data_IF_941175672972
#
_entry.id   IF_941175672972
#
_cell.length_a   1.000
_cell.length_b   1.000
_cell.length_c   1.000
_cell.angle_alpha   90.00
_cell.angle_beta   90.00
_cell.angle_gamma   90.00
#
_symmetry.space_group_name_H-M   'P 1'
#
loop_
_entity.id
_entity.type
_entity.pdbx_description
1 polymer ?
#
# COMPACT_ATOMS: atom_id res chain seq x y z
N UNK A 1 -25.81 -8.91 -52.04
CA UNK A 1 -25.50 -7.51 -51.45
C UNK A 1 -25.79 -7.97 -49.57
N UNK A 2 -24.46 -7.81 -48.98
CA UNK A 2 -24.49 -7.81 -47.64
C UNK A 2 -25.44 -7.55 -46.55
N UNK A 3 -26.12 -8.14 -45.51
CA UNK A 3 -26.29 -8.16 -44.16
C UNK A 3 -25.57 -8.88 -43.39
N UNK A 4 -24.20 -8.28 -43.01
CA UNK A 4 -23.80 -9.39 -41.44
C UNK A 4 -24.57 -9.09 -40.22
N UNK A 5 -25.18 -9.67 -39.87
CA UNK A 5 -25.73 -9.92 -38.34
C UNK A 5 -24.51 -10.75 -37.98
N UNK A 6 -23.60 -9.40 -36.77
CA UNK A 6 -23.14 -10.29 -35.55
C UNK A 6 -24.24 -10.76 -34.62
N UNK A 7 -23.76 -12.10 -34.39
CA UNK A 7 -23.91 -12.63 -32.90
C UNK A 7 -23.05 -12.42 -31.84
N UNK A 8 -24.01 -11.66 -30.78
CA UNK A 8 -23.32 -11.59 -29.70
C UNK A 8 -23.73 -12.63 -28.59
N UNK A 9 -22.43 -13.68 -28.13
CA UNK A 9 -22.33 -14.48 -27.31
C UNK A 9 -22.17 -13.82 -25.62
N UNK A 10 -23.52 -14.19 -25.22
CA UNK A 10 -23.97 -13.81 -23.39
C UNK A 10 -23.03 -15.13 -23.02
N UNK A 11 -22.48 -15.30 -21.85
CA UNK A 11 -22.48 -16.35 -21.11
C UNK A 11 -22.81 -16.09 -19.85
N UNK A 12 -23.80 -16.29 -19.41
CA UNK A 12 -24.73 -15.64 -18.15
C UNK A 12 -24.00 -17.58 -17.08
N UNK A 13 -23.71 -17.70 -15.95
CA UNK A 13 -23.51 -18.73 -15.02
C UNK A 13 -24.24 -18.80 -14.32
N UNK A 14 -25.35 -19.35 -14.40
CA UNK A 14 -26.02 -20.27 -13.20
C UNK A 14 -25.95 -21.76 -12.64
N UNK A 15 -25.13 -21.43 -11.63
CA UNK A 15 -24.60 -23.26 -11.11
C UNK A 15 -26.60 -23.81 -10.76
N UNK A 16 -26.38 -25.05 -11.72
CA UNK A 16 -27.39 -26.16 -11.13
C UNK A 16 -26.63 -27.54 -10.83
N UNK A 17 -27.04 -27.59 -9.60
CA UNK A 17 -26.51 -29.19 -9.11
C UNK A 17 -27.12 -30.32 -9.81
N UNK A 18 -26.27 -30.98 -10.05
CA UNK A 18 -26.85 -32.41 -10.21
C UNK A 18 -26.04 -33.66 -10.41
N UNK A 19 -26.49 -34.33 -9.27
CA UNK A 19 -24.73 -35.57 -8.97
C UNK A 19 -25.49 -36.59 -9.98
N UNK A 20 -24.11 -37.49 -10.66
CA UNK A 20 -24.24 -38.47 -10.86
C UNK A 20 -22.91 -39.04 -10.97
N UNK A 21 -23.07 -40.34 -10.02
CA UNK A 21 -21.97 -41.25 -9.61
C UNK A 21 -21.92 -42.13 -10.60
N UNK A 22 -21.03 -42.69 -10.97
CA UNK A 22 -20.58 -44.05 -11.47
C UNK A 22 -18.83 -43.75 -11.50
N UNK A 23 -18.25 -45.51 -11.87
CA UNK A 23 -17.55 -46.16 -10.52
C UNK A 23 -15.93 -45.62 -10.70
N UNK A 24 -15.43 -46.29 -9.84
CA UNK A 24 -14.29 -46.12 -8.66
C UNK A 24 -13.69 -47.58 -9.68
N UNK A 25 -13.03 -47.60 -10.31
CA UNK A 25 -10.94 -48.40 -10.68
C UNK A 25 -10.44 -47.88 -10.13
N UNK A 26 -9.70 -48.95 -9.76
CA UNK A 26 -8.43 -48.78 -9.01
C UNK A 26 -7.40 -48.94 -10.10
N UNK A 27 -6.34 -48.42 -9.41
CA UNK A 27 -5.28 -47.94 -10.06
C UNK A 27 -4.59 -46.65 -10.99
N UNK A 28 -3.92 -45.88 -10.03
CA UNK A 28 -3.38 -44.96 -10.50
C UNK A 28 -2.90 -44.18 -9.04
N UNK A 29 -1.05 -44.66 -8.99
CA UNK A 29 -0.68 -43.85 -7.97
C UNK A 29 -0.92 -42.55 -7.90
N UNK A 30 -1.46 -41.92 -6.72
CA UNK A 30 -1.83 -40.68 -7.10
C UNK A 30 -0.51 -39.55 -7.25
N UNK A 31 -0.02 -39.36 -8.44
CA UNK A 31 0.82 -38.23 -8.59
C UNK A 31 1.20 -37.43 -7.22
N UNK A 32 2.06 -37.14 -6.72
CA UNK A 32 2.35 -35.95 -6.04
C UNK A 32 1.84 -35.02 -6.81
N UNK A 33 0.89 -34.23 -6.28
CA UNK A 33 -0.02 -33.07 -7.05
C UNK A 33 0.94 -31.94 -6.54
N UNK A 34 1.86 -31.57 -7.69
CA UNK A 34 2.84 -30.40 -6.99
C UNK A 34 1.91 -29.11 -6.90
N UNK A 35 2.01 -28.38 -6.59
CA UNK A 35 0.96 -27.22 -5.83
C UNK A 35 1.97 -25.77 -4.92
N UNK A 36 1.51 -24.92 -5.95
CA UNK A 36 1.92 -23.80 -5.62
C UNK A 36 0.88 -23.00 -4.45
N UNK A 37 1.23 -21.79 -4.10
CA UNK A 37 0.47 -20.90 -3.48
C UNK A 37 0.29 -19.17 -4.55
N UNK A 38 -0.41 -19.41 -4.02
CA UNK A 38 -0.72 -17.31 -4.90
C UNK A 38 -0.94 -16.24 -3.77
N UNK A 39 -0.20 -15.70 -3.30
CA UNK A 39 -0.57 -14.52 -2.43
C UNK A 39 -0.45 -13.22 -2.89
N UNK A 40 -0.91 -11.89 -2.28
CA UNK A 40 -0.66 -10.53 -1.96
C UNK A 40 -1.81 -9.30 -1.60
N UNK A 41 -1.28 -8.33 -1.35
CA UNK A 41 -2.16 -7.73 -0.45
C UNK A 41 -3.05 -6.77 -1.90
N UNK A 42 -3.73 -6.32 -1.09
CA UNK A 42 -5.14 -5.72 -1.84
C UNK A 42 -5.86 -4.64 -1.27
N UNK A 43 -5.81 -3.31 -1.67
CA UNK A 43 -6.28 -2.39 -0.59
C UNK A 43 -7.08 -1.37 -1.63
N UNK A 44 -8.07 -0.75 -1.41
CA UNK A 44 -8.68 0.53 -1.98
C UNK A 44 -7.57 1.80 -2.46
N UNK A 45 -7.88 2.47 -3.30
CA UNK A 45 -6.93 3.63 -3.35
C UNK A 45 -7.38 4.60 -3.00
N UNK A 46 -7.64 4.82 -1.78
CA UNK A 46 -8.04 5.74 -0.81
C UNK A 46 -7.44 5.43 0.32
N UNK A 47 -7.81 6.30 1.59
CA UNK A 47 -7.39 6.21 3.22
C UNK A 47 -9.01 6.09 3.69
N UNK A 48 -9.21 5.35 4.77
CA UNK A 48 -10.46 5.52 5.53
C UNK A 48 -9.51 5.16 7.30
N UNK A 49 -10.23 5.80 8.29
CA UNK A 49 -10.28 5.55 9.57
C UNK A 49 -10.70 3.94 9.64
N UNK A 50 -10.93 3.49 9.08
CA UNK A 50 -11.87 2.16 9.44
C UNK A 50 -10.52 0.76 9.45
N UNK A 51 -10.41 0.16 10.11
CA UNK A 51 -9.43 -0.62 10.03
C UNK A 51 -9.67 -1.97 9.17
N UNK A 52 -10.78 -2.22 8.95
CA UNK A 52 -11.52 -3.28 7.62
C UNK A 52 -11.47 -2.98 6.66
N UNK A 53 -11.47 -1.67 6.23
CA UNK A 53 -11.27 -1.01 5.12
C UNK A 53 -10.19 -2.32 3.19
N UNK A 54 -9.51 -2.70 4.34
CA UNK A 54 -9.11 -3.94 3.50
C UNK A 54 -9.52 -4.94 3.35
N UNK A 55 -10.33 -5.35 4.03
CA UNK A 55 -10.78 -6.16 4.20
C UNK A 55 -11.78 -7.33 2.88
N UNK A 56 -12.07 -8.29 2.88
CA UNK A 56 -13.22 -8.76 2.66
C UNK A 56 -12.87 -8.79 1.15
N UNK A 57 -12.22 -8.50 0.08
CA UNK A 57 -11.85 -8.85 -1.23
C UNK A 57 -11.27 -10.00 -1.64
N UNK A 58 -12.23 -10.74 -2.19
CA UNK A 58 -11.97 -11.89 -2.74
C UNK A 58 -11.12 -11.85 -3.91
N UNK A 59 -10.77 -12.99 -3.93
CA UNK A 59 -9.25 -13.78 -5.33
C UNK A 59 -9.50 -14.32 -5.67
N UNK A 60 -9.88 -14.57 -6.82
CA UNK A 60 -10.20 -16.09 -7.63
C UNK A 60 -9.44 -16.65 -8.45
N UNK A 61 -9.16 -17.58 -8.44
CA UNK A 61 -7.90 -18.65 -9.93
C UNK A 61 -8.91 -18.92 -11.09
N UNK A 62 -8.90 -18.43 -12.43
CA UNK A 62 -9.75 -18.55 -13.22
C UNK A 62 -9.46 -19.64 -13.77
N UNK A 63 -10.28 -20.34 -14.30
CA UNK A 63 -10.61 -22.10 -14.40
C UNK A 63 -10.92 -23.00 -13.48
N UNK A 64 -11.03 -22.48 -12.08
CA UNK A 64 -10.23 -23.49 -10.90
C UNK A 64 -11.39 -22.96 -10.03
N UNK A 65 -11.67 -23.47 -8.77
CA UNK A 65 -12.56 -23.49 -7.00
C UNK A 65 -12.10 -22.58 -6.75
N UNK A 66 -10.65 -22.84 -6.72
CA UNK A 66 -9.66 -21.77 -5.28
C UNK A 66 -9.76 -20.17 -5.38
N UNK A 67 -9.84 -20.29 -4.36
CA UNK A 67 -10.42 -18.83 -4.29
C UNK A 67 -9.58 -18.44 -2.47
N UNK A 68 -9.30 -16.93 -2.24
CA UNK A 68 -8.90 -16.75 -1.23
C UNK A 68 -10.35 -15.36 -0.66
N UNK A 69 -9.66 -15.05 0.45
CA UNK A 69 -10.59 -13.59 0.79
C UNK A 69 -9.38 -12.54 2.39
N UNK A 70 -9.18 -11.29 1.33
CA UNK A 70 -8.53 -10.70 2.36
C UNK A 70 -9.01 -10.46 3.68
N UNK A 71 -7.85 -10.08 4.56
CA UNK A 71 -7.63 -10.07 6.33
C UNK A 71 -7.89 -8.43 6.55
N UNK A 72 -7.83 -7.77 7.99
CA UNK A 72 -8.02 -6.80 7.96
C UNK A 72 -6.75 -5.84 7.67
N UNK A 73 -5.24 -6.64 7.24
CA UNK A 73 -4.21 -5.81 6.49
C UNK A 73 -4.31 -5.69 4.75
N UNK A 74 -5.38 -6.48 4.62
CA UNK A 74 -5.33 -6.76 2.90
C UNK A 74 -4.69 -7.94 2.63
N UNK A 75 -4.03 -8.84 3.04
CA UNK A 75 -3.48 -9.92 3.11
C UNK A 75 -4.15 -10.98 2.48
N UNK A 76 -4.18 -11.97 1.24
CA UNK A 76 -4.88 -12.62 0.73
C UNK A 76 -3.55 -14.11 0.36
N UNK A 77 -3.72 -15.45 0.34
CA UNK A 77 -3.11 -16.32 0.61
C UNK A 77 -3.68 -17.87 -0.43
N UNK A 78 -3.76 -18.24 -1.70
CA UNK A 78 -4.44 -19.05 -2.15
C UNK A 78 -3.74 -20.36 -2.61
N UNK A 79 -3.50 -21.42 -1.52
CA UNK A 79 -2.99 -22.77 -1.36
C UNK A 79 -3.70 -23.67 -2.41
N UNK A 80 -2.92 -24.87 -2.40
CA UNK A 80 -2.84 -25.85 -3.39
C UNK A 80 -3.70 -25.94 -4.91
N UNK A 81 -2.74 -24.55 -5.25
CA UNK A 81 -2.99 -24.17 -7.32
C UNK A 81 -2.17 -24.83 -7.72
N UNK A 82 -2.25 -26.15 -8.39
CA UNK A 82 -1.92 -26.35 -9.42
C UNK A 82 -0.44 -26.21 -10.03
N UNK A 83 1.00 -27.04 -9.99
CA UNK A 83 1.74 -26.34 -10.94
C UNK A 83 1.49 -26.79 -12.18
N UNK A 84 1.87 -26.22 -13.24
CA UNK A 84 1.89 -25.58 -14.46
C UNK A 84 2.58 -25.20 -15.45
N UNK A 85 3.11 -24.90 -16.54
CA UNK A 85 4.16 -24.35 -17.35
C UNK A 85 3.13 -22.59 -17.93
N UNK A 86 1.77 -22.98 -17.47
CA UNK A 86 1.30 -21.68 -18.67
C UNK A 86 0.63 -20.47 -17.11
N UNK A 87 0.71 -19.63 -17.05
CA UNK A 87 0.35 -18.87 -16.01
C UNK A 87 -1.17 -18.89 -15.66
N UNK A 88 -1.61 -18.33 -14.60
CA UNK A 88 -2.95 -17.80 -14.36
C UNK A 88 -3.06 -16.72 -14.74
N UNK A 89 -4.43 -16.74 -14.46
CA UNK A 89 -5.17 -15.47 -14.22
C UNK A 89 -6.00 -15.50 -13.65
N UNK A 90 -5.83 -14.20 -12.53
CA UNK A 90 -6.89 -14.15 -11.26
C UNK A 90 -7.73 -13.10 -11.58
N UNK A 91 -9.19 -13.25 -10.74
CA UNK A 91 -10.15 -12.12 -11.04
C UNK A 91 -9.91 -11.55 -9.34
N UNK A 92 -10.04 -10.04 -8.89
CA UNK A 92 -10.26 -9.79 -7.73
C UNK A 92 -11.57 -9.10 -7.80
N UNK A 93 -12.05 -8.90 -6.98
CA UNK A 93 -13.77 -8.25 -6.55
C UNK A 93 -14.24 -8.32 -5.44
N UNK A 94 -14.88 -7.36 -4.91
CA UNK A 94 -15.88 -6.93 -3.97
C UNK A 94 -17.05 -6.08 -4.40
N UNK A 95 -17.85 -6.45 -3.83
CA UNK A 95 -19.63 -5.78 -3.57
C UNK A 95 -19.13 -4.46 -3.85
N UNK A 96 -19.16 -3.09 -4.93
CA UNK A 96 -18.82 -1.89 -4.61
C UNK A 96 -18.01 -1.15 -5.48
N UNK A 97 -17.06 -2.76 -5.83
CA UNK A 97 -15.33 -2.07 -6.55
C UNK A 97 -15.64 -2.87 -8.19
N UNK A 98 -14.99 -2.08 -8.30
CA UNK A 98 -14.70 -2.17 -10.19
C UNK A 98 -13.70 -3.63 -9.79
N UNK A 99 -14.28 -4.65 -10.79
CA UNK A 99 -13.41 -6.40 -10.50
C UNK A 99 -12.13 -6.13 -11.85
N UNK A 100 -11.07 -6.58 -10.96
CA UNK A 100 -9.52 -6.33 -11.64
C UNK A 100 -8.98 -7.64 -11.88
N UNK A 101 -8.57 -8.19 -13.23
CA UNK A 101 -7.90 -9.12 -13.70
C UNK A 101 -6.85 -8.90 -13.59
N UNK A 102 -5.96 -9.88 -13.11
CA UNK A 102 -4.61 -9.90 -12.82
C UNK A 102 -4.34 -10.77 -14.00
N UNK A 103 -3.15 -11.33 -15.10
CA UNK A 103 -3.29 -12.02 -15.82
C UNK A 103 -1.47 -12.30 -15.73
N UNK A 104 -1.45 -13.79 -16.68
CA UNK A 104 0.18 -13.78 -16.45
C UNK A 104 0.82 -14.33 -15.37
N UNK A 105 0.15 -14.78 -14.53
CA UNK A 105 0.63 -14.77 -12.91
C UNK A 105 1.34 -16.24 -12.95
N UNK A 106 2.40 -16.38 -12.64
CA UNK A 106 3.37 -17.85 -12.94
C UNK A 106 2.91 -18.61 -11.91
N UNK A 107 2.32 -19.68 -13.10
CA UNK A 107 1.99 -21.14 -12.38
C UNK A 107 3.04 -22.53 -11.99
N UNK A 108 4.39 -22.14 -11.97
CA UNK A 108 5.00 -22.60 -11.92
C UNK A 108 6.17 -22.83 -10.85
N UNK A 109 5.54 -21.61 -10.20
CA UNK A 109 6.37 -21.48 -8.72
C UNK A 109 5.84 -20.43 -7.56
N UNK A 110 5.77 -20.99 -6.86
CA UNK A 110 4.81 -19.57 -5.13
C UNK A 110 4.90 -18.33 -6.00
N UNK A 111 4.00 -17.43 -6.01
CA UNK A 111 4.21 -16.21 -6.46
C UNK A 111 3.31 -14.91 -5.38
N UNK A 112 4.25 -14.02 -5.32
CA UNK A 112 3.40 -12.79 -4.81
C UNK A 112 3.09 -11.40 -5.97
N UNK A 113 1.56 -11.55 -6.10
CA UNK A 113 1.11 -10.43 -6.85
C UNK A 113 1.09 -8.96 -6.74
N UNK A 114 1.62 -8.72 -5.10
CA UNK A 114 1.72 -7.36 -4.65
C UNK A 114 2.18 -7.48 -3.08
N UNK A 115 2.35 -6.24 -2.77
CA UNK A 115 3.09 -6.49 -1.56
C UNK A 115 2.11 -5.53 -0.39
N UNK A 116 2.32 -5.31 0.96
CA UNK A 116 1.80 -4.62 1.79
C UNK A 116 1.93 -2.81 1.68
N UNK A 117 3.31 -2.75 0.85
CA UNK A 117 3.28 -1.42 0.43
C UNK A 117 2.80 -0.80 -1.13
N UNK A 118 3.10 -2.28 -1.93
CA UNK A 118 2.49 -1.54 -3.24
C UNK A 118 1.25 -2.74 -3.06
N UNK A 119 0.27 -2.86 -2.70
CA UNK A 119 -1.28 -3.56 -2.38
C UNK A 119 -1.56 -3.18 -4.14
N UNK A 120 -2.65 -4.30 -4.30
CA UNK A 120 -3.24 -4.24 -5.43
C UNK A 120 -4.23 -3.12 -5.45
N UNK A 121 -4.07 -2.74 -5.69
CA UNK A 121 -5.43 -1.35 -5.85
C UNK A 121 -6.89 -1.80 -6.71
N UNK A 122 -7.75 -1.58 -5.64
CA UNK A 122 -9.09 -2.36 -6.48
C UNK A 122 -10.17 -0.62 -6.16
N UNK A 123 -10.52 0.03 -7.08
CA UNK A 123 -11.65 1.15 -7.14
C UNK A 123 -12.73 0.77 -6.70
N UNK A 124 -12.96 1.63 -5.91
CA UNK A 124 -14.56 2.07 -5.32
C UNK A 124 -15.14 2.53 -6.69
N UNK A 125 -16.50 2.17 -6.98
CA UNK A 125 -17.71 3.01 -7.82
C UNK A 125 -18.38 1.72 -8.73
N UNK A 126 -18.34 0.41 -8.54
CA UNK A 126 -19.04 -0.13 -9.65
C UNK A 126 -19.94 -1.20 -8.59
N UNK A 127 -21.27 -0.68 -8.55
CA UNK A 127 -22.26 -0.93 -7.74
C UNK A 127 -23.32 -1.89 -7.88
N UNK A 128 -23.28 -3.01 -7.51
CA UNK A 128 -23.76 -4.31 -7.67
C UNK A 128 -25.41 -3.72 -8.00
N UNK A 129 -26.60 -4.48 -9.49
CA UNK A 129 -27.47 -3.97 -9.34
C UNK A 129 -27.99 -5.18 -9.23
N UNK A 130 -28.87 -6.13 -8.52
CA UNK A 130 -29.59 -7.19 -8.30
C UNK A 130 -28.56 -8.13 -7.89
N UNK A 131 -27.76 -7.44 -7.26
CA UNK A 131 -26.19 -8.33 -6.99
C UNK A 131 -24.97 -8.45 -8.03
N UNK A 132 -24.94 -8.19 -9.08
CA UNK A 132 -24.85 -7.82 -10.43
C UNK A 132 -23.92 -6.45 -10.75
N UNK A 133 -22.83 -6.49 -10.90
CA UNK A 133 -22.24 -5.50 -11.01
C UNK A 133 -21.63 -5.50 -12.69
N UNK A 134 -21.30 -4.00 -13.58
CA UNK A 134 -21.95 -4.29 -15.05
C UNK A 134 -20.39 -3.72 -15.55
N UNK A 135 -19.55 -3.98 -14.84
CA UNK A 135 -17.99 -3.47 -15.45
C UNK A 135 -17.93 -2.18 -15.37
N UNK A 136 -18.49 -1.05 -15.06
CA UNK A 136 -18.39 0.84 -15.44
C UNK A 136 -18.69 0.91 -14.27
N UNK A 137 -17.50 1.88 -13.43
CA UNK A 137 -17.88 3.17 -12.67
C UNK A 137 -18.72 4.67 -13.56
N UNK A 138 -20.08 4.72 -13.59
CA UNK A 138 -20.49 5.35 -14.31
C UNK A 138 -21.90 6.14 -13.34
N UNK A 139 -22.13 7.24 -14.26
CA UNK A 139 -23.91 7.59 -13.44
C UNK A 139 -24.47 6.82 -12.62
N UNK A 140 -24.86 5.52 -13.34
CA UNK A 140 -25.55 4.75 -12.61
C UNK A 140 -25.05 4.28 -11.00
N UNK A 141 -24.22 4.40 -11.02
CA UNK A 141 -23.31 4.35 -9.79
C UNK A 141 -23.61 5.66 -8.75
N UNK A 142 -23.48 6.58 -9.33
CA UNK A 142 -23.70 7.58 -9.01
C UNK A 142 -24.83 8.04 -7.96
N UNK A 143 -25.92 7.10 -8.96
CA UNK A 143 -27.54 7.35 -8.74
C UNK A 143 -28.02 6.15 -7.32
N UNK A 144 -26.81 4.97 -7.43
CA UNK A 144 -26.91 4.27 -6.15
C UNK A 144 -26.61 4.50 -5.48
N UNK A 145 -25.28 5.42 -4.89
CA UNK A 145 -25.31 6.42 -3.55
C UNK A 145 -26.37 7.68 -3.64
N UNK A 146 -26.86 7.84 -4.67
CA UNK A 146 -27.59 8.85 -4.32
C UNK A 146 -29.41 8.18 -3.79
N UNK A 147 -29.59 7.36 -3.94
CA UNK A 147 -30.62 6.80 -3.01
C UNK A 147 -30.49 6.27 -1.78
N UNK A 148 -29.00 6.41 -1.43
CA UNK A 148 -28.64 6.13 0.07
C UNK A 148 -28.05 7.62 0.84
N UNK A 149 -28.54 8.78 -0.39
CA UNK A 149 -27.22 9.69 0.33
C UNK A 149 -28.12 10.40 1.71
N UNK A 150 -26.94 10.64 2.72
CA UNK A 150 -27.48 11.30 4.02
C UNK A 150 -28.36 10.00 4.48
N UNK A 151 -28.26 8.95 4.51
CA UNK A 151 -28.36 7.73 5.65
C UNK A 151 -26.87 7.16 6.53
N UNK A 152 -27.57 6.99 7.50
CA UNK A 152 -26.43 6.18 8.49
C UNK A 152 -26.87 4.63 8.25
N UNK A 153 -25.49 4.25 8.83
CA UNK A 153 -25.69 2.73 9.50
C UNK A 153 -27.02 2.20 10.45
N UNK A 154 -28.15 1.63 10.62
CA UNK A 154 -29.07 1.25 10.51
C UNK A 154 -30.00 1.85 10.21
N UNK A 155 -30.65 3.14 9.38
CA UNK A 155 -31.47 3.45 8.24
C UNK A 155 -31.92 2.73 7.62
N UNK A 156 -33.62 2.62 7.15
CA UNK A 156 -34.62 1.43 6.17
C UNK A 156 -33.41 1.93 5.07
N UNK A 157 -33.08 3.05 4.68
CA UNK A 157 -32.72 3.04 3.29
C UNK A 157 -31.13 3.26 2.63
N UNK A 158 -30.31 2.86 4.03
CA UNK A 158 -28.48 2.62 4.11
C UNK A 158 -28.44 1.03 3.73
N UNK A 159 -27.19 1.88 2.39
CA UNK A 159 -26.78 0.79 2.02
C UNK A 159 -25.58 0.54 2.56
N UNK A 160 -24.88 -0.42 2.21
CA UNK A 160 -23.31 -0.61 2.81
C UNK A 160 -22.09 -0.88 1.54
N UNK A 161 -22.67 -1.64 0.58
CA UNK A 161 -22.23 -1.37 -0.58
C UNK A 161 -22.23 -0.43 -1.49
N UNK A 162 -22.28 1.01 -1.25
CA UNK A 162 -21.97 2.68 -1.14
C UNK A 162 -21.50 2.93 -0.14
N UNK A 163 -21.09 2.76 0.90
CA UNK A 163 -20.41 3.65 2.41
C UNK A 163 -19.05 2.70 1.82
N UNK A 164 -18.14 3.52 0.60
CA UNK A 164 -17.00 2.71 0.53
C UNK A 164 -15.92 3.25 1.71
N UNK A 165 -15.71 4.15 2.16
CA UNK A 165 -14.59 4.69 3.05
C UNK A 165 -15.06 3.91 4.58
N UNK A 166 -16.47 3.05 4.79
CA UNK A 166 -16.72 2.64 5.96
C UNK A 166 -17.00 3.45 7.18
N UNK A 167 -17.27 4.83 6.96
CA UNK A 167 -17.67 5.64 8.36
C UNK A 167 -19.06 5.67 9.11
N UNK A 168 -19.51 4.25 8.47
CA UNK A 168 -21.08 4.49 8.67
C UNK A 168 -21.89 5.38 7.93
N UNK A 169 -21.72 6.33 7.41
CA UNK A 169 -22.60 7.52 6.61
C UNK A 169 -22.32 7.46 5.32
N UNK A 170 -23.25 7.65 4.30
CA UNK A 170 -22.98 7.76 3.33
C UNK A 170 -23.20 9.30 2.73
N UNK A 171 -22.12 9.48 2.45
CA UNK A 171 -22.31 10.90 2.15
C UNK A 171 -21.85 11.76 1.01
N UNK A 172 -20.93 12.76 0.87
CA UNK A 172 -20.31 13.31 -0.71
C UNK A 172 -18.63 13.06 -0.49
N UNK A 173 -18.43 12.22 0.83
CA UNK A 173 -17.40 11.55 0.45
C UNK A 173 -17.20 10.61 -0.32
N UNK A 174 -18.13 9.48 -0.20
CA UNK A 174 -18.64 8.66 -1.40
C UNK A 174 -18.92 8.72 -2.89
N UNK A 175 -19.33 9.89 -3.33
CA UNK A 175 -19.70 10.35 -4.00
C UNK A 175 -18.65 10.73 -4.88
N UNK A 176 -17.03 11.39 -4.28
CA UNK A 176 -16.17 11.70 -4.58
C UNK A 176 -14.93 10.48 -4.88
N UNK A 177 -15.33 9.47 -3.70
CA UNK A 177 -14.35 8.00 -3.95
C UNK A 177 -14.81 7.83 -5.56
N UNK A 178 -15.97 8.07 -6.01
CA UNK A 178 -16.84 7.61 -7.53
C UNK A 178 -16.18 7.93 -8.10
N UNK A 179 -15.75 9.36 -7.98
CA UNK A 179 -15.63 10.83 -8.69
C UNK A 179 -13.81 10.14 -9.29
N UNK A 180 -13.26 9.88 -8.53
CA UNK A 180 -11.79 9.60 -8.53
C UNK A 180 -11.33 8.59 -10.20
N UNK A 181 -12.40 7.67 -10.15
CA UNK A 181 -12.00 6.57 -11.44
C UNK A 181 -13.30 6.55 -12.26
N UNK A 182 -13.95 7.78 -12.26
CA UNK A 182 -15.56 7.93 -13.27
C UNK A 182 -14.96 7.61 -14.56
N UNK A 183 -16.25 6.49 -15.44
CA UNK A 183 -15.80 6.37 -16.98
C UNK A 183 -14.81 5.15 -16.77
N UNK A 184 -14.50 4.95 -15.46
CA UNK A 184 -13.58 3.17 -15.32
C UNK A 184 -14.03 1.98 -15.93
N UNK A 185 -13.03 1.05 -16.76
CA UNK A 185 -13.53 -0.32 -17.02
C UNK A 185 -12.26 -0.96 -16.13
N UNK A 186 -12.28 -2.21 -16.18
CA UNK A 186 -11.29 -3.28 -15.80
C UNK A 186 -10.34 -3.30 -16.58
N UNK A 187 -10.41 -2.92 -17.74
CA UNK A 187 -9.31 -2.44 -19.09
C UNK A 187 -8.64 -1.26 -18.82
N UNK A 188 -8.57 0.00 -17.78
CA UNK A 188 -8.13 0.90 -17.13
C UNK A 188 -7.23 0.83 -16.10
N UNK A 189 -7.25 -0.72 -15.67
CA UNK A 189 -6.07 -1.03 -14.20
C UNK A 189 -4.84 -1.12 -14.85
N UNK A 190 -3.83 -0.78 -14.53
CA UNK A 190 -2.27 -1.38 -14.71
C UNK A 190 -1.76 -2.23 -15.06
N UNK A 191 -1.31 -2.59 -15.55
CA UNK A 191 -0.89 -4.46 -15.32
C UNK A 191 0.01 -4.59 -14.68
N UNK A 192 -0.49 -5.84 -13.52
CA UNK A 192 0.53 -5.88 -12.54
C UNK A 192 1.73 -6.81 -12.85
N UNK A 193 3.49 -6.53 -12.37
CA UNK A 193 4.04 -7.90 -12.60
C UNK A 193 4.51 -8.39 -11.81
N UNK A 194 4.33 -9.79 -11.83
CA UNK A 194 4.04 -10.77 -10.24
C UNK A 194 5.51 -10.91 -10.00
N UNK A 195 5.69 -11.03 -9.02
CA UNK A 195 6.68 -11.40 -8.54
C UNK A 195 7.13 -12.73 -7.54
N UNK A 196 8.43 -13.49 -8.25
CA UNK A 196 8.67 -14.61 -7.88
C UNK A 196 9.39 -14.66 -6.27
N UNK A 197 8.85 -15.41 -5.17
CA UNK A 197 9.37 -15.20 -3.90
C UNK A 197 10.69 -16.13 -4.06
N UNK A 198 11.98 -15.62 -3.82
CA UNK A 198 13.53 -15.78 -3.72
C UNK A 198 13.44 -16.56 -2.88
N UNK A 199 14.13 -18.10 -2.42
CA UNK A 199 14.05 -18.74 -1.44
C UNK A 199 14.65 -18.39 -0.66
N UNK A 200 14.69 -17.96 0.40
CA UNK A 200 16.23 -18.04 1.49
C UNK A 200 16.61 -18.88 2.00
N UNK A 201 17.51 -19.54 1.43
CA UNK A 201 18.38 -20.51 1.46
C UNK A 201 19.37 -20.18 3.10
N UNK A 202 19.38 -20.49 4.01
CA UNK A 202 19.57 -20.88 5.57
C UNK A 202 21.28 -21.11 4.92
N UNK A 203 22.13 -19.92 4.80
CA UNK A 203 23.78 -20.33 4.75
C UNK A 203 24.26 -21.65 5.46
N UNK A 204 24.64 -22.42 5.08
CA UNK A 204 26.17 -22.78 6.02
C UNK A 204 27.74 -22.51 5.17
N UNK A 205 28.64 -22.37 5.90
CA UNK A 205 29.80 -21.66 5.67
C UNK A 205 30.53 -22.49 4.82
N UNK A 206 31.06 -21.93 3.87
CA UNK A 206 32.37 -22.34 3.04
C UNK A 206 32.61 -21.50 2.15
N UNK A 207 34.12 -21.02 2.40
CA UNK A 207 35.04 -20.03 1.67
C UNK A 207 35.16 -20.15 0.16
N UNK A 208 35.29 -19.01 -0.93
CA UNK A 208 35.63 -18.62 -1.71
C UNK A 208 37.08 -19.18 -2.80
N UNK A 209 36.54 -18.99 -4.16
CA UNK A 209 37.58 -17.74 -4.50
C UNK A 209 36.62 -16.96 -6.08
N UNK A 210 37.08 -15.77 -6.03
CA UNK A 210 36.68 -14.61 -6.79
C UNK A 210 36.29 -14.90 -8.48
N UNK A 211 35.15 -14.48 -8.52
CA UNK A 211 35.00 -13.41 -9.96
C UNK A 211 34.75 -12.54 -9.89
N UNK A 212 35.23 -11.27 -10.51
CA UNK A 212 35.43 -9.88 -10.62
C UNK A 212 33.80 -9.80 -11.65
N UNK A 213 32.84 -9.43 -11.45
CA UNK A 213 31.60 -8.63 -12.23
C UNK A 213 31.55 -7.50 -12.72
N UNK A 214 31.63 -7.48 -14.21
CA UNK A 214 31.27 -6.45 -15.06
C UNK A 214 30.38 -5.33 -14.29
N UNK A 215 30.27 -4.18 -14.92
CA UNK A 215 29.19 -3.10 -14.24
C UNK A 215 27.69 -3.39 -14.77
N UNK A 216 26.96 -3.85 -14.14
CA UNK A 216 25.81 -3.56 -14.21
C UNK A 216 24.91 -2.89 -14.97
N UNK A 217 24.05 -2.45 -15.06
CA UNK A 217 23.28 -0.95 -16.02
C UNK A 217 22.47 -0.96 -14.76
N UNK A 218 22.51 0.62 -14.20
CA UNK A 218 21.47 0.73 -12.89
C UNK A 218 20.86 1.40 -13.29
N UNK A 219 19.44 0.72 -13.41
CA UNK A 219 18.21 1.35 -13.86
C UNK A 219 18.10 1.99 -12.83
N UNK A 220 17.67 3.67 -13.12
CA UNK A 220 17.26 4.29 -12.33
C UNK A 220 15.91 3.53 -11.52
N UNK A 221 15.91 3.63 -10.01
CA UNK A 221 14.59 3.34 -9.38
C UNK A 221 13.42 3.85 -9.45
N UNK A 222 12.59 3.54 -9.78
CA UNK A 222 10.71 4.24 -9.72
C UNK A 222 10.71 4.95 -8.57
N UNK A 223 9.98 5.98 -8.72
CA UNK A 223 9.86 7.12 -7.56
C UNK A 223 9.01 6.47 -6.37
N UNK A 224 9.71 6.88 -5.20
CA UNK A 224 9.40 6.13 -3.50
C UNK A 224 8.95 7.57 -3.31
N UNK A 225 8.52 7.64 -2.07
CA UNK A 225 8.05 8.65 -1.20
C UNK A 225 8.93 8.43 0.58
N UNK A 226 8.61 9.73 1.18
CA UNK A 226 9.73 9.68 2.08
C UNK A 226 8.60 8.84 3.41
N UNK A 227 9.25 7.21 4.07
CA UNK A 227 9.25 6.88 5.32
C UNK A 227 9.18 7.44 6.40
N UNK A 228 8.11 8.59 6.87
CA UNK A 228 8.52 9.10 8.35
C UNK A 228 8.58 7.93 9.31
N UNK A 229 9.58 7.28 9.74
CA UNK A 229 9.98 6.65 10.55
C UNK A 229 9.72 6.97 12.63
N UNK A 230 9.68 8.14 12.24
CA UNK A 230 8.57 8.77 13.79
C UNK A 230 8.53 10.34 13.05
N UNK A 231 7.24 10.68 13.09
CA UNK A 231 6.88 11.86 13.04
C UNK A 231 5.52 11.58 14.47
N UNK A 232 6.01 12.96 15.29
CA UNK A 232 4.69 12.62 16.53
C UNK A 232 4.91 11.36 17.15
N UNK A 233 4.88 10.41 16.57
CA UNK A 233 4.58 8.82 17.09
C UNK A 233 5.86 8.23 16.13
N UNK A 234 5.73 6.44 16.89
CA UNK A 234 6.61 5.93 15.97
C UNK A 234 5.96 5.33 15.15
N UNK A 235 6.30 5.30 13.37
CA UNK A 235 5.85 5.00 12.06
C UNK A 235 4.92 2.99 13.00
N UNK A 236 3.75 2.72 12.54
CA UNK A 236 3.05 1.78 12.72
C UNK A 236 3.83 0.47 12.19
N UNK A 237 4.39 -0.32 13.18
CA UNK A 237 4.88 -2.02 12.75
C UNK A 237 6.32 -1.57 13.19
N UNK A 238 7.14 -0.30 13.17
CA UNK A 238 8.40 -0.16 14.09
C UNK A 238 8.27 -0.42 15.65
N UNK A 239 9.68 -0.52 15.67
CA UNK A 239 9.86 -1.24 17.29
C UNK A 239 11.18 -0.30 18.07
N UNK A 240 10.74 -0.17 19.28
CA UNK A 240 11.91 0.19 19.89
C UNK A 240 13.25 -0.72 20.31
N UNK A 241 14.18 -0.91 19.80
CA UNK A 241 15.16 -1.93 20.65
C UNK A 241 16.64 -1.39 20.81
N UNK A 242 16.04 0.06 21.07
CA UNK A 242 17.45 0.91 22.09
C UNK A 242 17.82 0.02 23.57
N UNK A 243 18.99 0.37 23.55
CA UNK A 243 19.74 -0.22 24.70
C UNK A 243 20.30 0.67 25.33
N UNK A 244 20.30 0.53 26.66
CA UNK A 244 21.36 1.37 28.07
C UNK A 244 21.03 2.74 27.60
N UNK A 245 19.37 3.15 27.64
CA UNK A 245 18.84 4.10 27.32
C UNK A 245 17.38 4.24 27.71
N UNK A 246 17.08 5.68 28.34
CA UNK A 246 15.50 5.84 28.95
C UNK A 246 14.96 6.84 28.24
N UNK A 247 13.78 6.06 27.08
CA UNK A 247 13.05 7.17 26.11
C UNK A 247 11.39 7.03 26.36
N UNK A 248 11.18 8.10 26.06
CA UNK A 248 9.64 9.20 25.93
C UNK A 248 9.68 9.50 24.32
N UNK A 249 8.98 8.43 24.06
CA UNK A 249 8.61 8.71 22.42
C UNK A 249 6.91 9.93 22.30
N UNK A 250 6.37 10.29 23.76
CA UNK A 250 5.74 11.06 23.81
C UNK A 250 5.83 12.56 24.28
N UNK A 251 7.15 12.65 24.30
CA UNK A 251 7.65 13.88 24.99
C UNK A 251 7.13 15.40 24.18
N UNK A 252 6.84 16.41 25.00
CA UNK A 252 5.84 17.90 24.51
C UNK A 252 6.32 18.70 25.02
N UNK A 253 7.25 18.53 26.03
CA UNK A 253 8.79 19.44 26.85
C UNK A 253 9.23 20.43 25.94
N UNK A 254 10.08 19.67 25.10
CA UNK A 254 11.21 19.61 24.66
C UNK A 254 10.64 19.08 22.75
N UNK A 255 10.12 19.90 22.33
CA UNK A 255 9.75 19.06 20.60
C UNK A 255 9.94 20.24 19.18
N UNK A 256 10.34 19.81 18.57
CA UNK A 256 10.53 20.62 17.32
C UNK A 256 9.14 21.34 16.72
N UNK A 257 8.18 19.78 16.93
CA UNK A 257 6.90 20.20 16.47
C UNK A 257 5.83 18.75 16.71
N UNK A 258 5.27 19.16 17.33
CA UNK A 258 3.92 17.71 18.01
C UNK A 258 4.79 17.44 19.60
N UNK A 259 5.27 16.08 19.00
CA UNK A 259 6.21 15.63 20.44
C UNK A 259 7.79 15.13 19.34
N UNK A 260 8.42 14.92 20.39
CA UNK A 260 9.62 14.24 20.02
C UNK A 260 10.06 12.80 20.86
N UNK A 261 11.22 12.19 20.84
CA UNK A 261 12.07 11.22 21.31
C UNK A 261 12.69 11.81 22.26
N UNK A 262 12.45 11.84 23.64
CA UNK A 262 13.39 12.12 24.46
C UNK A 262 14.41 10.81 24.93
N UNK A 263 15.44 11.00 24.96
CA UNK A 263 16.58 10.19 24.95
C UNK A 263 17.67 10.64 26.19
N UNK A 264 17.75 9.75 27.67
CA UNK A 264 19.02 9.29 28.23
C UNK A 264 19.91 8.30 28.07
N UNK A 265 21.17 8.49 27.75
CA UNK A 265 21.73 7.73 27.77
C UNK A 265 22.63 7.23 28.76
N UNK A 266 22.05 6.03 29.43
CA UNK A 266 22.63 5.66 30.81
C UNK A 266 24.40 5.32 30.85
N UNK A 267 25.11 5.31 29.96
CA UNK A 267 25.98 4.37 29.78
C UNK A 267 26.53 4.96 28.43
N UNK A 268 28.06 4.86 28.08
CA UNK A 268 28.89 5.16 27.01
C UNK A 268 28.37 4.15 25.68
N UNK A 269 28.02 4.44 24.57
CA UNK A 269 27.67 3.32 23.54
C UNK A 269 26.77 3.11 23.38
N UNK A 270 25.90 3.41 24.40
CA UNK A 270 24.20 3.34 24.51
C UNK A 270 23.73 3.95 23.17
N UNK A 271 22.27 3.68 23.00
CA UNK A 271 21.82 4.11 21.70
C UNK A 271 20.31 4.04 21.44
N UNK A 272 19.45 4.92 20.51
CA UNK A 272 18.44 5.22 20.37
C UNK A 272 18.52 4.12 18.89
N UNK A 273 17.54 3.00 19.54
CA UNK A 273 17.32 2.45 18.19
C UNK A 273 16.33 1.64 17.64
N UNK A 274 16.08 2.26 16.49
CA UNK A 274 14.81 1.72 15.59
C UNK A 274 14.39 0.89 14.65
N UNK A 275 13.85 -0.62 14.73
CA UNK A 275 13.75 -1.84 14.09
C UNK A 275 12.55 -1.34 13.35
N UNK A 276 12.99 -2.08 11.81
CA UNK A 276 11.75 -2.64 11.36
C UNK A 276 11.45 -3.83 11.25
N UNK A 277 10.32 -4.22 11.06
CA UNK A 277 10.31 -5.51 11.26
C UNK A 277 10.25 -6.12 9.50
N UNK A 278 10.55 -5.28 8.73
CA UNK A 278 10.93 -5.53 7.11
C UNK A 278 11.97 -5.30 6.71
N UNK A 279 13.41 -5.78 5.68
CA UNK A 279 14.02 -5.16 5.34
C UNK A 279 13.67 -4.08 4.24
N UNK A 280 14.22 -3.02 4.65
CA UNK A 280 14.06 -1.92 3.72
C UNK A 280 15.04 -1.41 2.52
N UNK A 281 14.57 -1.66 1.06
CA UNK A 281 15.58 -1.52 0.43
C UNK A 281 15.67 -0.13 -0.14
N UNK A 282 17.12 0.42 0.16
CA UNK A 282 17.31 1.52 -0.07
C UNK A 282 17.11 2.40 -1.43
N UNK A 283 17.03 1.80 -2.68
CA UNK A 283 16.91 1.89 -3.80
C UNK A 283 15.78 3.20 -4.06
N UNK A 284 16.20 4.50 -4.18
CA UNK A 284 14.96 5.12 -4.61
C UNK A 284 15.28 6.45 -2.85
N UNK A 285 15.77 6.22 -2.35
CA UNK A 285 15.84 7.17 -1.19
C UNK A 285 17.33 7.65 -1.43
N UNK A 286 17.28 8.88 -0.77
CA UNK A 286 18.79 9.63 -1.31
C UNK A 286 19.29 9.58 0.47
N UNK A 287 18.49 10.13 1.33
CA UNK A 287 19.31 10.15 2.74
C UNK A 287 18.12 9.99 3.83
N UNK A 288 19.04 9.88 5.24
CA UNK A 288 18.16 9.75 6.52
C UNK A 288 17.99 11.31 6.90
N UNK A 289 17.13 11.72 7.41
CA UNK A 289 16.80 13.05 8.00
C UNK A 289 16.09 12.83 8.96
N UNK A 290 16.63 13.82 9.82
CA UNK A 290 16.19 14.23 11.38
C UNK A 290 16.31 15.42 11.90
N UNK A 291 15.71 15.82 13.25
CA UNK A 291 15.88 17.09 13.97
C UNK A 291 16.69 16.63 15.15
N UNK A 292 17.39 17.19 15.64
CA UNK A 292 18.14 16.68 16.93
C UNK A 292 18.76 17.87 17.92
N UNK A 293 18.27 17.63 19.57
CA UNK A 293 18.29 19.12 20.26
C UNK A 293 19.38 18.71 21.26
N UNK A 294 20.61 18.67 21.71
CA UNK A 294 21.45 18.06 22.56
C UNK A 294 21.01 18.71 23.72
N UNK A 295 19.60 19.01 24.05
CA UNK A 295 19.76 19.40 25.50
C UNK A 295 20.52 20.29 26.50
N UNK A 296 21.18 20.04 27.60
CA UNK A 296 21.85 21.11 28.18
C UNK A 296 23.40 21.42 27.78
N UNK A 297 23.65 20.67 26.64
CA UNK A 297 25.02 20.41 26.28
C UNK A 297 25.22 19.77 25.37
N UNK A 298 26.13 20.22 24.49
CA UNK A 298 26.62 19.35 22.60
C UNK A 298 26.87 18.04 23.08
N UNK A 299 26.40 16.93 21.96
CA UNK A 299 25.96 15.81 22.35
C UNK A 299 27.33 14.99 21.32
N UNK A 300 27.97 14.39 21.21
CA UNK A 300 28.81 13.62 20.22
C UNK A 300 28.33 12.48 20.05
N UNK A 301 27.41 11.89 18.63
CA UNK A 301 26.49 10.91 18.57
C UNK A 301 27.19 10.60 16.99
N UNK A 302 26.68 9.14 16.78
CA UNK A 302 26.69 8.70 15.37
C UNK A 302 25.19 7.87 14.88
N UNK A 303 25.48 8.12 13.73
CA UNK A 303 24.59 7.26 12.84
C UNK A 303 25.03 6.44 12.19
N UNK A 304 23.81 5.53 12.30
CA UNK A 304 24.53 4.11 11.54
C UNK A 304 23.16 3.04 11.21
N UNK A 305 23.21 2.46 10.60
CA UNK A 305 22.20 1.42 10.08
C UNK A 305 22.58 0.07 10.29
N UNK A 306 21.60 -0.61 10.70
CA UNK A 306 21.75 -2.30 10.45
C UNK A 306 21.18 -2.69 9.14
N UNK A 307 21.87 -3.29 8.00
CA UNK A 307 21.18 -3.75 6.87
C UNK A 307 20.64 -5.23 7.22
N UNK A 308 20.94 -6.05 8.17
CA UNK A 308 20.33 -7.11 8.33
C UNK A 308 20.16 -7.15 10.10
N UNK A 309 18.98 -7.09 10.64
CA UNK A 309 18.99 -7.39 11.97
C UNK A 309 19.47 -8.70 12.90
N UNK A 310 19.47 -9.73 11.74
CA UNK A 310 20.03 -11.31 12.16
C UNK A 310 21.27 -11.34 12.61
N UNK A 311 21.94 -11.11 11.21
CA UNK A 311 23.71 -10.98 10.91
C UNK A 311 24.41 -9.77 11.89
N UNK A 312 23.13 -8.75 12.18
CA UNK A 312 23.61 -7.32 12.75
C UNK A 312 24.73 -6.65 11.88
N UNK A 313 24.82 -6.89 10.71
CA UNK A 313 25.68 -5.98 9.44
C UNK A 313 25.64 -4.94 9.69
N UNK A 314 26.73 -4.02 9.73
CA UNK A 314 26.04 -2.54 10.10
C UNK A 314 26.55 -1.60 8.98
N UNK A 315 25.94 -0.89 8.24
CA UNK A 315 26.11 0.37 7.74
C UNK A 315 27.65 1.15 8.27
N UNK A 316 28.36 1.78 7.20
CA UNK A 316 28.87 3.25 7.85
C UNK A 316 28.68 4.22 9.02
N UNK A 317 29.54 3.83 9.65
CA UNK A 317 28.39 5.48 10.91
C UNK A 317 29.49 6.48 10.39
N UNK A 318 28.40 7.65 10.83
CA UNK A 318 28.56 9.09 10.46
C UNK A 318 28.13 9.53 11.56
N UNK A 319 29.14 10.74 12.35
CA UNK A 319 29.18 10.86 13.30
C UNK A 319 28.94 12.44 13.25
N UNK A 320 27.91 12.67 14.28
CA UNK A 320 27.78 14.34 14.02
C UNK A 320 27.98 15.13 15.63
N UNK A 321 27.50 16.01 15.58
CA UNK A 321 27.15 16.86 17.45
C UNK A 321 25.84 17.39 17.18
N UNK A 322 24.96 17.03 18.11
CA UNK A 322 23.83 17.52 18.53
C UNK A 322 23.91 18.85 19.73
N UNK A 323 23.57 20.15 19.23
CA UNK A 323 24.08 20.82 19.62
C UNK A 323 22.85 21.35 20.89
N UNK A 324 23.53 22.02 22.18
CA UNK A 324 22.86 22.60 23.27
C UNK A 324 21.74 23.47 22.83
N UNK A 325 20.56 23.42 23.37
CA UNK A 325 19.37 24.01 23.65
C UNK A 325 18.83 24.21 22.47
N UNK A 326 19.31 23.83 20.75
CA UNK A 326 19.53 24.13 19.64
C UNK A 326 18.37 23.02 18.91
N UNK A 327 17.69 23.19 18.07
CA UNK A 327 17.21 21.96 17.22
C UNK A 327 17.83 22.38 15.58
N UNK A 328 19.12 21.40 15.48
CA UNK A 328 19.64 21.14 14.48
C UNK A 328 19.07 20.39 13.52
N UNK A 329 18.49 20.50 11.85
CA UNK A 329 18.48 19.21 11.21
C UNK A 329 20.17 18.85 10.69
N UNK A 330 19.93 17.26 11.29
CA UNK A 330 20.71 16.15 10.24
C UNK A 330 20.31 15.23 9.08
N UNK A 331 20.89 15.67 8.17
CA UNK A 331 20.77 15.15 6.65
C UNK A 331 21.99 14.09 6.36
N UNK A 332 22.02 12.72 6.57
CA UNK A 332 22.90 11.71 6.20
C UNK A 332 22.43 11.02 4.77
N UNK A 333 22.89 11.33 3.88
CA UNK A 333 23.33 11.01 2.37
C UNK A 333 23.43 8.94 2.63
N UNK A 334 22.86 8.28 2.15
CA UNK A 334 23.24 6.82 1.89
C UNK A 334 24.39 6.65 1.34
N UNK A 335 24.60 7.44 0.74
CA UNK A 335 26.66 7.44 -0.08
C UNK A 335 27.40 7.20 1.30
N UNK A 336 27.41 8.15 2.27
CA UNK A 336 27.89 8.46 3.37
C UNK A 336 28.00 7.36 4.29
N UNK A 337 26.98 6.56 4.42
CA UNK A 337 26.54 5.61 5.19
C UNK A 337 27.09 3.92 4.71
N UNK A 338 27.42 3.75 3.16
CA UNK A 338 28.11 3.16 2.01
C UNK A 338 27.44 2.67 1.21
N UNK A 339 26.09 3.21 0.97
CA UNK A 339 25.70 2.75 0.20
C UNK A 339 24.69 1.54 0.48
N UNK A 340 24.01 1.54 1.62
CA UNK A 340 23.75 -0.18 2.35
C UNK A 340 22.31 -0.24 1.52
N UNK A 341 22.41 -1.50 1.03
CA UNK A 341 21.20 -2.39 -0.18
C UNK A 341 19.68 -1.97 1.04
N UNK A 342 20.23 -2.37 1.83
CA UNK A 342 18.56 -2.62 2.72
C UNK A 342 19.21 -1.81 4.04
N UNK A 343 17.81 -1.26 5.31
CA UNK A 343 17.89 -0.69 6.50
C UNK A 343 17.00 -1.73 6.84
N UNK A 344 17.16 -2.08 8.03
CA UNK A 344 16.30 -2.85 9.30
C UNK A 344 16.47 -2.26 10.70
N UNK A 345 17.63 -1.66 10.79
CA UNK A 345 17.95 -0.50 11.89
C UNK A 345 18.60 0.46 11.70
N UNK A 346 17.80 2.04 12.52
CA UNK A 346 18.28 3.09 12.39
C UNK A 346 18.78 3.45 13.73
N UNK A 347 20.10 3.53 13.99
CA UNK A 347 20.63 3.36 15.32
C UNK A 347 21.06 4.78 15.29
N UNK A 348 20.99 6.05 16.55
CA UNK A 348 21.29 6.98 16.91
C UNK A 348 22.36 6.76 18.21
N UNK A 349 23.56 6.63 18.33
CA UNK A 349 24.30 6.31 19.11
C UNK A 349 25.38 6.90 19.96
N UNK A 350 25.64 7.23 21.33
CA UNK A 350 26.29 8.10 22.29
C UNK A 350 28.05 7.66 21.80
N UNK A 351 28.54 8.89 21.24
CA UNK A 351 30.04 8.29 20.86
C UNK A 351 31.02 9.00 21.91
N UNK A 352 30.57 9.45 22.63
CA UNK A 352 31.31 10.51 23.63
C UNK A 352 32.46 9.02 24.83
N UNK A 353 31.55 8.16 24.63
CA UNK A 353 31.97 6.76 25.76
C UNK A 353 31.72 7.35 27.07
N UNK A 354 30.44 7.73 27.15
CA UNK A 354 30.11 8.08 28.87
C UNK A 354 28.41 8.21 28.43
N UNK A 355 27.70 8.20 29.92
CA UNK A 355 26.51 8.54 30.14
C UNK A 355 26.37 9.61 29.67
N UNK A 356 24.91 10.32 28.89
CA UNK A 356 24.73 11.62 28.81
C UNK A 356 23.20 11.94 29.01
N UNK A 357 23.10 13.47 29.32
CA UNK A 357 21.78 13.83 30.11
C UNK A 357 20.73 14.01 28.60
N UNK A 358 19.39 14.16 28.65
CA UNK A 358 18.69 13.84 27.16
C UNK A 358 19.28 14.66 26.29
N UNK A 359 18.74 14.02 25.32
CA UNK A 359 18.77 14.84 23.84
C UNK A 359 17.25 14.53 23.45
N UNK A 360 17.09 15.68 22.19
CA UNK A 360 15.42 15.01 21.61
C UNK A 360 15.68 14.90 20.17
N UNK A 361 15.24 14.27 19.60
CA UNK A 361 15.30 13.90 18.53
C UNK A 361 13.44 14.07 17.85
N UNK A 362 13.60 14.48 16.26
CA UNK A 362 11.91 14.67 16.10
C UNK A 362 12.31 14.49 14.32
N UNK A 363 10.96 14.31 13.82
CA UNK A 363 10.70 14.11 12.43
C UNK A 363 11.89 13.30 11.35
N UNK A 364 12.35 12.13 12.02
CA UNK A 364 12.60 11.01 11.73
C UNK A 364 12.25 10.14 10.48
N UNK A 365 13.19 10.40 9.32
CA UNK A 365 12.52 10.26 7.87
C UNK A 365 13.45 9.60 6.90
N UNK A 366 12.99 8.15 6.16
CA UNK A 366 13.65 7.83 5.32
C UNK A 366 13.53 8.61 4.19
N UNK A 367 13.87 9.72 3.71
CA UNK A 367 13.64 10.84 2.60
C UNK A 367 13.89 10.09 1.19
N UNK A 368 12.74 9.85 0.13
CA UNK A 368 12.98 9.61 -1.25
C UNK A 368 13.87 10.33 -2.37
N UNK A 369 14.43 10.11 -3.17
CA UNK A 369 15.16 10.60 -4.21
C UNK A 369 13.96 11.81 -4.70
N UNK A 370 14.12 13.26 -4.74
CA UNK A 370 13.20 13.63 -5.24
C UNK A 370 12.63 13.45 -6.81
N UNK A 371 11.65 13.58 -7.56
CA UNK A 371 11.32 12.97 -8.67
C UNK A 371 10.93 14.71 -9.29
N UNK A 372 11.23 15.14 -10.20
CA UNK A 372 10.58 16.21 -11.10
C UNK A 372 9.63 16.13 -11.47
N UNK A 373 8.39 16.22 -10.57
CA UNK A 373 6.33 16.24 -11.06
C UNK A 373 6.55 17.01 -12.02
N UNK A 374 6.14 15.88 -13.42
CA UNK A 374 5.28 16.07 -15.00
C UNK A 374 4.28 17.45 -14.52
N UNK A 375 5.07 18.52 -14.91
CA UNK A 375 3.87 19.88 -15.11
C UNK A 375 2.32 19.54 -15.58
N UNK A 376 1.44 20.35 -14.69
CA UNK A 376 0.05 19.53 -14.58
C UNK A 376 -0.49 19.81 -15.85
N UNK A 377 -0.94 19.15 -16.61
CA UNK A 377 -1.72 19.64 -17.30
C UNK A 377 -2.66 20.05 -17.55
N UNK A 378 -3.10 21.29 -17.90
CA UNK A 378 -4.19 22.25 -17.63
C UNK A 378 -5.48 21.92 -18.29
N UNK A 379 -6.49 21.31 -18.47
CA UNK A 379 -7.43 21.04 -19.42
C UNK A 379 -8.65 22.26 -19.23
N UNK A 380 -8.70 23.29 -19.94
CA UNK A 380 -9.36 24.08 -20.10
C UNK A 380 -10.87 23.63 -20.36
N UNK A 381 -11.84 23.55 -19.78
CA UNK A 381 -13.62 23.10 -20.48
C UNK A 381 -14.05 24.47 -20.80
N UNK A 382 -14.48 24.42 -22.08
CA UNK A 382 -15.14 25.25 -22.24
C UNK A 382 -16.68 25.73 -21.97
N UNK A 383 -16.88 26.14 -21.40
CA UNK A 383 -18.59 26.66 -20.87
C UNK A 383 -19.96 26.94 -21.69
N UNK A 384 -19.65 26.03 -22.62
CA UNK A 384 -20.79 26.37 -23.66
C UNK A 384 -21.59 24.94 -23.53
N UNK A 385 -22.39 24.64 -22.54
CA UNK A 385 -23.88 23.57 -22.25
C UNK A 385 -24.70 23.77 -21.39
N UNK A 386 -24.44 25.25 -20.61
CA UNK A 386 -25.31 25.70 -19.73
C UNK A 386 -26.38 26.58 -20.08
N UNK A 387 -25.96 27.01 -21.08
CA UNK A 387 -27.53 28.09 -21.85
C UNK A 387 -28.54 27.75 -23.13
N UNK A 388 -29.34 26.34 -22.74
CA UNK A 388 -30.21 26.56 -23.15
C UNK A 388 -31.49 25.94 -22.54
N UNK A 389 -32.59 26.28 -22.55
CA UNK A 389 -33.94 25.46 -22.10
C UNK A 389 -34.16 25.25 -20.33
N UNK A 390 -34.03 26.37 -19.63
CA UNK A 390 -34.49 26.40 -18.03
C UNK A 390 -35.57 27.11 -18.47
N UNK A 391 -36.92 27.17 -19.17
CA UNK A 391 -38.10 28.20 -19.39
C UNK A 391 -39.36 27.52 -17.88
N UNK A 392 -38.73 28.51 -16.94
CA UNK A 392 -40.44 28.28 -15.90
C UNK A 392 -41.11 29.13 -16.50
N UNK A 393 -41.98 28.44 -16.94
CA UNK A 393 -43.42 29.09 -17.40
C UNK A 393 -44.29 29.74 -15.81
N UNK A 394 -44.16 30.86 -15.53
CA UNK A 394 -44.66 32.09 -15.04
C UNK A 394 -46.16 32.23 -15.63
N UNK A 395 -46.93 31.85 -15.23
CA UNK A 395 -48.60 31.87 -15.55
C UNK A 395 -48.60 33.80 -15.57
N UNK A 396 -48.88 34.41 -16.39
CA UNK A 396 -49.63 35.94 -16.32
C UNK A 396 -51.01 35.85 -16.25
N UNK A 397 -52.06 36.06 -15.42
CA UNK A 397 -53.37 36.38 -15.31
C UNK A 397 -53.38 37.67 -15.93
N UNK A 398 -54.29 37.47 -16.93
CA UNK A 398 -54.96 38.90 -17.69
C UNK A 398 -55.53 39.77 -16.45
N UNK A 399 -55.29 41.37 -16.47
CA UNK A 399 -55.58 42.35 -16.28
C UNK A 399 -56.80 43.30 -17.12
N UNK A 400 -58.13 42.84 -16.42
CA UNK A 400 -59.15 43.32 -17.08
C UNK A 400 -59.04 44.71 -16.91
N UNK A 401 -59.28 45.81 -18.26
CA UNK A 401 -59.59 47.26 -18.77
C UNK A 401 -61.00 47.34 -17.55
N UNK A 402 -61.73 47.97 -16.53
CA UNK A 402 -62.44 49.05 -16.72
C UNK A 402 -62.25 50.05 -15.42
#
# INVERSE_FOLDING_TARGET
MLRKRMLSTFVSFAVMASSVALPMSAGAAAGEVDTISISGYIAPDFKSNNKSINSDFKVSVMGTTLNAVTDSLGFFKIEGVQKQDEGYDLVVSKPGYLSRLVKNVPGSTETYISTAEKPLDLWAGDIPKNGIADNMINMADVFAVAKAFNTVKGDANYNADVNFDMDATVSMQDVLIIAKHFGATPADYVDVAPMTPTPTNTPTPTFTPTNTPTPKPTVKPGPKTDINVYKDSLLTGWQDWSWTSERDFANTTVAKEGNSIAVTYTDGWAALSLYSPTKIETAGYESINFWVNGGDSDKKLGLYCITDATEDTASTTVEFTAKAGVWTEIKVKLSDLGNPETIQRINIQERSGAAQTPIYVDNLTLAAIPQAQPTAKTFTVYDDALAADFRIGHGVLPRTQK
#
